data_IF_931931902061
#
_entry.id   IF_931931902061
#
_cell.length_a   1.000
_cell.length_b   1.000
_cell.length_c   1.000
_cell.angle_alpha   90.00
_cell.angle_beta   90.00
_cell.angle_gamma   90.00
#
_symmetry.space_group_name_H-M   'P 1'
#
loop_
_entity.id
_entity.type
_entity.pdbx_description
1 polymer ?
#
# COMPACT_ATOMS: atom_id res chain seq x y z
N UNK A 1 4.67 -14.96 -4.23
CA UNK A 1 3.41 -14.34 -4.43
C UNK A 1 2.54 -13.78 -5.77
N UNK A 2 1.75 -14.53 -5.75
CA UNK A 2 0.62 -14.38 -7.62
C UNK A 2 -0.62 -13.79 -7.23
N UNK A 3 -0.72 -12.93 -7.90
CA UNK A 3 -2.45 -12.38 -8.03
C UNK A 3 -2.72 -12.61 -8.93
N UNK A 4 -3.45 -13.45 -8.71
CA UNK A 4 -4.41 -14.12 -9.95
C UNK A 4 -5.58 -13.40 -10.75
N UNK A 5 -5.44 -12.13 -11.53
CA UNK A 5 -6.44 -12.04 -12.05
C UNK A 5 -6.91 -12.77 -13.22
N UNK A 6 -8.55 -13.04 -13.47
CA UNK A 6 -9.04 -14.31 -14.11
C UNK A 6 -8.64 -15.61 -14.09
N UNK A 7 -8.49 -16.18 -13.18
CA UNK A 7 -8.09 -17.72 -12.95
C UNK A 7 -9.48 -18.79 -13.75
N UNK A 8 -9.51 -18.61 -14.47
CA UNK A 8 -10.89 -19.20 -15.17
C UNK A 8 -10.75 -20.98 -15.52
N UNK A 9 -11.22 -21.78 -15.88
CA UNK A 9 -11.09 -23.12 -15.41
C UNK A 9 -10.62 -23.95 -17.11
N UNK A 10 -10.73 -22.70 -18.47
CA UNK A 10 -9.44 -23.20 -19.43
C UNK A 10 -8.30 -21.89 -19.60
N UNK A 11 -8.63 -21.10 -18.23
CA UNK A 11 -7.09 -20.66 -17.89
C UNK A 11 -6.46 -20.80 -16.50
N UNK A 12 -6.60 -21.88 -16.26
CA UNK A 12 -6.39 -21.98 -14.35
C UNK A 12 -4.66 -21.55 -14.34
N UNK A 13 -4.50 -20.71 -12.86
CA UNK A 13 -3.52 -20.82 -12.25
C UNK A 13 -2.46 -21.47 -11.69
N UNK A 14 -1.47 -21.89 -12.39
CA UNK A 14 -0.28 -22.39 -12.27
C UNK A 14 0.43 -22.46 -11.22
N UNK A 15 0.28 -23.95 -9.70
CA UNK A 15 1.17 -24.01 -8.78
C UNK A 15 1.81 -24.27 -9.00
N UNK A 16 3.07 -23.77 -9.23
CA UNK A 16 4.77 -24.88 -9.43
C UNK A 16 5.32 -25.14 -8.32
N UNK A 17 6.04 -26.54 -8.10
CA UNK A 17 6.59 -26.73 -6.61
C UNK A 17 5.44 -26.77 -4.86
N UNK A 18 4.29 -27.56 -5.79
CA UNK A 18 2.83 -27.51 -4.58
C UNK A 18 3.13 -27.90 -3.34
N UNK A 19 4.29 -28.77 -2.90
CA UNK A 19 5.28 -28.83 -1.56
C UNK A 19 5.56 -27.80 -0.80
N UNK A 20 6.12 -26.77 -1.73
CA UNK A 20 6.94 -25.64 -1.38
C UNK A 20 5.60 -24.42 -0.84
N UNK A 21 5.83 -23.67 0.20
CA UNK A 21 4.68 -22.63 0.87
C UNK A 21 4.93 -21.51 -0.35
N UNK A 22 3.55 -21.28 -0.38
CA UNK A 22 3.10 -20.68 -1.35
C UNK A 22 1.76 -19.63 -0.94
N UNK A 23 1.60 -18.04 -1.18
CA UNK A 23 -0.11 -17.63 -0.79
C UNK A 23 0.20 -17.17 -2.73
N UNK A 24 -1.56 -17.67 -2.67
CA UNK A 24 -2.03 -17.19 -4.02
C UNK A 24 -3.00 -15.85 -3.67
N UNK A 25 -3.51 -14.85 -4.37
CA UNK A 25 -4.54 -13.80 -3.96
C UNK A 25 -5.14 -13.97 -5.30
N UNK A 26 -6.76 -13.55 -5.21
CA UNK A 26 -7.80 -14.39 -5.89
C UNK A 26 -8.80 -13.44 -5.40
N UNK A 27 -9.39 -12.95 -6.57
CA UNK A 27 -10.92 -12.26 -6.55
C UNK A 27 -11.89 -13.63 -7.24
N UNK A 28 -13.08 -13.40 -6.40
CA UNK A 28 -14.36 -14.00 -6.80
C UNK A 28 -14.86 -12.84 -7.68
N UNK A 29 -15.63 -13.43 -8.97
CA UNK A 29 -16.17 -11.84 -9.78
C UNK A 29 -17.19 -12.87 -10.72
N UNK A 30 -18.04 -13.10 -9.86
CA UNK A 30 -19.41 -14.13 -10.67
C UNK A 30 -18.95 -15.39 -10.91
N UNK A 31 -17.35 -15.83 -10.70
CA UNK A 31 -17.31 -16.87 -11.37
C UNK A 31 -16.17 -17.65 -10.31
N UNK A 32 -16.14 -19.22 -10.31
CA UNK A 32 -14.96 -19.90 -9.78
C UNK A 32 -13.93 -19.62 -9.88
N UNK A 33 -12.78 -19.76 -8.98
CA UNK A 33 -11.40 -19.27 -9.78
C UNK A 33 -10.67 -21.08 -9.79
N UNK A 34 -9.56 -21.28 -10.24
CA UNK A 34 -8.71 -22.68 -11.14
C UNK A 34 -7.53 -22.53 -10.84
N UNK A 35 -6.88 -23.22 -10.15
CA UNK A 35 -5.59 -23.72 -9.63
C UNK A 35 -5.16 -24.88 -10.68
N UNK A 36 -3.87 -24.86 -11.37
CA UNK A 36 -3.88 -26.23 -11.65
C UNK A 36 -2.47 -26.69 -10.76
N UNK A 37 -2.68 -28.16 -10.78
CA UNK A 37 -0.82 -28.93 -10.29
C UNK A 37 -0.92 -29.87 -11.15
N UNK A 38 0.53 -29.56 -11.50
CA UNK A 38 0.94 -30.60 -12.17
C UNK A 38 2.40 -31.49 -11.87
N UNK A 39 2.36 -32.79 -11.01
CA UNK A 39 3.65 -33.28 -10.38
C UNK A 39 3.94 -34.65 -11.14
N UNK A 40 4.77 -34.84 -11.19
CA UNK A 40 5.67 -36.08 -11.98
C UNK A 40 5.88 -37.31 -11.08
N UNK A 41 5.81 -37.37 -9.25
CA UNK A 41 6.12 -37.59 -8.35
C UNK A 41 5.05 -37.83 -7.24
N UNK A 42 4.58 -38.44 -6.67
CA UNK A 42 3.75 -38.31 -5.44
C UNK A 42 4.12 -37.23 -4.32
N UNK A 43 3.85 -36.18 -3.58
CA UNK A 43 3.67 -35.28 -3.13
C UNK A 43 2.60 -35.11 -2.10
N UNK A 44 2.81 -34.70 -0.96
CA UNK A 44 2.20 -33.83 0.26
C UNK A 44 1.89 -32.55 -0.06
N UNK A 45 0.27 -32.47 -0.40
CA UNK A 45 -0.83 -31.83 -1.05
C UNK A 45 -1.17 -31.32 0.92
N UNK A 46 -1.04 -29.59 0.93
CA UNK A 46 -1.45 -28.77 1.28
C UNK A 46 -2.03 -27.56 0.92
N UNK A 47 -3.33 -27.44 1.45
CA UNK A 47 -4.17 -26.29 1.33
C UNK A 47 -5.28 -25.52 2.83
N UNK A 48 -5.08 -24.31 2.45
CA UNK A 48 -5.50 -23.40 3.78
C UNK A 48 -6.10 -22.45 2.98
N UNK A 49 -7.35 -22.17 3.35
CA UNK A 49 -8.24 -21.17 3.02
C UNK A 49 -8.14 -19.50 3.76
N UNK A 50 -7.84 -18.62 3.10
CA UNK A 50 -7.74 -17.16 3.61
C UNK A 50 -8.58 -15.86 3.19
N UNK A 51 -9.20 -14.97 4.18
CA UNK A 51 -10.11 -14.33 3.85
C UNK A 51 -9.19 -12.78 4.42
N UNK A 52 -9.29 -11.83 3.25
CA UNK A 52 -8.63 -10.14 4.18
C UNK A 52 -9.41 -9.94 5.21
N UNK A 53 -8.64 -9.66 6.42
CA UNK A 53 -9.53 -9.03 7.70
C UNK A 53 -9.44 -7.24 7.85
N UNK A 54 -9.97 -6.99 6.46
CA UNK A 54 -9.77 -5.04 6.34
C UNK A 54 -10.78 -4.40 6.78
N UNK A 55 -11.05 -3.04 7.88
CA UNK A 55 -12.24 -2.25 7.58
C UNK A 55 -12.62 -1.99 6.72
N UNK A 56 -14.05 -2.21 6.02
CA UNK A 56 -14.36 -1.88 4.54
C UNK A 56 -14.80 -3.67 3.89
N UNK A 57 -13.71 -4.35 3.90
CA UNK A 57 -14.11 -5.25 3.37
C UNK A 57 -15.16 -6.58 3.89
N UNK A 58 -15.90 -7.11 3.67
CA UNK A 58 -16.85 -7.85 4.27
C UNK A 58 -15.95 -9.57 4.04
N UNK A 59 -16.00 -10.39 5.12
CA UNK A 59 -15.86 -11.65 5.30
C UNK A 59 -16.50 -12.76 3.93
N UNK A 60 -16.14 -12.76 3.03
CA UNK A 60 -16.59 -13.79 1.81
C UNK A 60 -16.17 -14.66 2.02
N UNK A 61 -16.90 -15.41 3.18
CA UNK A 61 -16.24 -17.15 2.80
C UNK A 61 -16.07 -17.82 2.30
N UNK A 62 -15.32 -18.55 1.60
CA UNK A 62 -14.97 -19.16 0.44
C UNK A 62 -14.73 -20.94 0.91
N UNK A 63 -15.12 -21.74 -0.19
CA UNK A 63 -14.78 -22.95 -0.43
C UNK A 63 -14.13 -23.75 -1.43
N UNK A 64 -13.18 -24.20 -1.02
CA UNK A 64 -12.96 -24.85 -2.18
C UNK A 64 -12.87 -26.65 -2.42
N UNK A 65 -12.68 -27.17 -3.62
CA UNK A 65 -12.79 -28.18 -4.01
C UNK A 65 -11.63 -29.27 -4.86
N UNK A 66 -10.85 -30.24 -4.21
CA UNK A 66 -9.97 -30.59 -5.11
C UNK A 66 -10.24 -31.76 -6.22
N UNK A 67 -9.55 -31.42 -7.40
CA UNK A 67 -10.32 -32.30 -8.52
C UNK A 67 -9.53 -33.21 -8.97
N UNK A 68 -9.37 -34.14 -10.07
CA UNK A 68 -8.59 -35.02 -10.82
C UNK A 68 -8.49 -34.23 -11.76
N UNK A 69 -7.60 -34.91 -13.08
CA UNK A 69 -8.20 -34.56 -14.47
C UNK A 69 -9.19 -34.83 -14.66
N UNK A 70 -10.14 -35.39 -14.71
CA UNK A 70 -11.35 -35.82 -15.33
C UNK A 70 -12.34 -34.95 -14.73
N UNK A 71 -11.92 -33.94 -13.87
CA UNK A 71 -12.84 -32.99 -13.05
C UNK A 71 -13.77 -34.08 -12.06
N UNK A 72 -13.54 -34.98 -11.22
CA UNK A 72 -13.93 -35.72 -10.29
C UNK A 72 -13.69 -35.06 -9.00
N UNK A 73 -14.24 -34.81 -8.05
CA UNK A 73 -14.10 -34.25 -6.94
C UNK A 73 -13.73 -35.71 -6.11
N UNK A 74 -12.08 -35.10 -5.57
CA UNK A 74 -11.55 -35.81 -4.47
C UNK A 74 -11.89 -35.55 -3.04
N UNK A 75 -11.90 -34.01 -3.16
CA UNK A 75 -12.00 -33.65 -1.26
C UNK A 75 -12.72 -32.37 -1.63
N UNK A 76 -13.33 -31.84 -0.50
CA UNK A 76 -13.85 -30.63 -0.14
C UNK A 76 -13.62 -29.95 0.96
N UNK A 77 -13.37 -28.75 1.02
CA UNK A 77 -12.73 -27.74 1.80
C UNK A 77 -13.84 -27.01 2.17
N UNK A 78 -14.87 -27.32 2.84
CA UNK A 78 -15.77 -26.14 3.17
C UNK A 78 -15.75 -25.41 4.04
N UNK A 79 -15.61 -23.74 3.67
CA UNK A 79 -15.86 -22.58 4.43
C UNK A 79 -17.15 -22.04 4.79
N UNK A 80 -17.88 -22.35 4.08
CA UNK A 80 -19.26 -21.64 4.80
C UNK A 80 -20.29 -22.63 5.88
N UNK A 81 -19.43 -23.67 6.44
CA UNK A 81 -19.85 -24.25 7.52
C UNK A 81 -18.41 -24.75 8.50
N UNK A 82 -17.71 -23.87 8.48
CA UNK A 82 -16.44 -23.89 9.21
C UNK A 82 -16.01 -22.78 10.54
N UNK A 83 -15.27 -22.66 11.01
CA UNK A 83 -14.90 -21.64 11.91
C UNK A 83 -13.71 -21.06 11.32
N UNK A 84 -13.70 -19.50 11.37
CA UNK A 84 -12.46 -18.75 10.79
C UNK A 84 -12.44 -17.84 12.11
N UNK A 85 -10.78 -17.84 12.06
CA UNK A 85 -10.61 -17.38 13.38
C UNK A 85 -9.93 -16.15 12.74
N UNK A 86 -9.32 -14.97 13.59
CA UNK A 86 -8.44 -14.23 13.13
C UNK A 86 -6.63 -14.83 13.25
N UNK A 87 -6.19 -14.08 12.09
CA UNK A 87 -4.84 -14.54 12.21
C UNK A 87 -3.76 -13.37 11.17
N UNK A 88 -2.38 -13.10 12.12
CA UNK A 88 -2.18 -12.38 11.55
C UNK A 88 -1.18 -13.12 10.99
N UNK A 89 -0.53 -12.72 9.86
CA UNK A 89 -0.01 -12.85 8.52
C UNK A 89 1.52 -12.24 8.86
N UNK A 90 2.84 -12.55 9.20
CA UNK A 90 3.86 -12.28 9.51
C UNK A 90 4.79 -10.97 8.59
N UNK A 91 4.51 -12.11 7.67
CA UNK A 91 5.25 -11.85 6.42
C UNK A 91 4.92 -10.55 5.24
N UNK A 92 3.42 -10.28 5.41
CA UNK A 92 2.61 -9.30 4.76
C UNK A 92 2.35 -8.43 5.74
N UNK A 93 2.60 -8.55 7.02
CA UNK A 93 1.84 -7.87 8.08
C UNK A 93 0.16 -7.53 7.94
N UNK A 94 -0.36 -8.17 7.62
CA UNK A 94 -1.87 -8.03 7.48
C UNK A 94 -2.82 -8.98 8.70
N UNK A 95 -4.28 -8.98 8.54
CA UNK A 95 -4.74 -9.86 9.46
C UNK A 95 -5.84 -10.39 8.48
N UNK A 96 -6.18 -11.58 8.51
CA UNK A 96 -6.52 -12.46 7.47
C UNK A 96 -7.90 -13.10 9.01
N UNK A 97 -8.89 -13.71 8.20
CA UNK A 97 -9.59 -14.53 8.71
C UNK A 97 -9.34 -16.06 8.41
N UNK A 98 -8.98 -16.92 8.83
CA UNK A 98 -8.29 -18.47 8.77
C UNK A 98 -9.35 -19.24 8.63
N UNK A 99 -9.68 -19.60 7.40
CA UNK A 99 -10.36 -20.74 7.57
C UNK A 99 -9.99 -21.94 7.94
N UNK A 100 -10.63 -22.96 7.20
CA UNK A 100 -10.84 -24.48 6.92
C UNK A 100 -8.93 -24.99 6.33
N UNK A 101 -8.64 -26.08 6.48
CA UNK A 101 -6.83 -26.68 5.80
C UNK A 101 -7.66 -28.16 5.22
N UNK A 102 -7.10 -28.89 4.63
CA UNK A 102 -6.81 -29.70 4.33
C UNK A 102 -5.46 -30.43 3.90
N UNK A 103 -5.08 -31.33 4.03
CA UNK A 103 -3.82 -32.22 3.93
C UNK A 103 -4.56 -33.76 2.71
N UNK A 104 -3.33 -34.32 2.07
CA UNK A 104 -3.21 -35.22 1.17
C UNK A 104 -2.15 -35.46 0.97
N UNK A 105 -2.08 -36.39 0.82
CA UNK A 105 -0.90 -38.06 -0.30
C UNK A 105 -1.50 -38.27 -1.49
N UNK A 106 -0.96 -37.12 -2.48
CA UNK A 106 -1.49 -37.38 -3.80
C UNK A 106 -0.77 -37.88 -4.48
N UNK A 107 -1.04 -39.11 -5.62
CA UNK A 107 -0.17 -39.43 -6.62
C UNK A 107 0.09 -38.37 -7.74
N UNK A 108 1.37 -38.93 -8.24
CA UNK A 108 1.79 -37.99 -9.84
C UNK A 108 0.68 -38.16 -10.47
N UNK A 109 0.29 -36.94 -10.86
CA UNK A 109 -0.64 -36.38 -11.77
C UNK A 109 -0.95 -34.89 -11.67
N UNK A 110 -2.28 -34.59 -12.44
CA UNK A 110 -2.85 -33.08 -12.64
C UNK A 110 -4.12 -33.34 -11.51
N UNK A 111 -4.07 -32.69 -11.03
CA UNK A 111 -5.28 -31.97 -10.31
C UNK A 111 -5.72 -30.41 -10.01
N UNK A 112 -6.92 -29.85 -10.06
CA UNK A 112 -6.88 -28.86 -9.94
C UNK A 112 -7.58 -28.13 -8.94
N UNK A 113 -7.69 -27.30 -8.08
CA UNK A 113 -8.13 -26.87 -6.96
C UNK A 113 -9.31 -25.49 -7.73
N UNK A 114 -10.62 -25.58 -7.23
CA UNK A 114 -11.73 -24.88 -7.84
C UNK A 114 -12.26 -24.56 -6.16
N UNK A 115 -11.82 -22.74 -6.17
CA UNK A 115 -12.18 -21.64 -5.02
C UNK A 115 -13.75 -21.33 -5.61
N UNK A 116 -14.42 -21.41 -4.79
CA UNK A 116 -15.79 -20.96 -4.89
C UNK A 116 -16.36 -20.26 -3.43
N UNK A 117 -17.58 -19.60 -3.28
CA UNK A 117 -18.64 -19.31 -2.90
C UNK A 117 -20.10 -19.40 -3.71
N UNK A 118 -20.90 -19.32 -2.73
CA UNK A 118 -21.94 -19.25 -2.79
C UNK A 118 -22.87 -18.12 -3.96
N UNK A 119 -21.88 -16.66 -4.32
CA UNK A 119 -22.37 -15.85 -4.69
C UNK A 119 -21.25 -15.60 -5.64
N UNK A 120 -20.12 -16.50 -5.60
CA UNK A 120 -18.75 -16.39 -6.33
C UNK A 120 -17.97 -14.95 -6.50
N UNK A 121 -18.11 -14.43 -5.26
CA UNK A 121 -17.84 -13.02 -4.90
C UNK A 121 -16.98 -12.62 -3.69
N UNK A 122 -15.60 -11.58 -4.06
CA UNK A 122 -14.79 -11.11 -2.63
C UNK A 122 -13.57 -11.80 -2.86
N UNK A 123 -12.65 -11.30 -2.45
CA UNK A 123 -11.42 -11.39 -2.27
C UNK A 123 -11.24 -13.02 -0.84
N UNK A 124 -10.22 -13.12 -1.38
CA UNK A 124 -9.50 -14.45 -0.75
C UNK A 124 -8.03 -14.73 -1.06
N UNK A 125 -7.19 -15.46 -0.30
CA UNK A 125 -6.08 -15.82 -0.32
C UNK A 125 -6.30 -17.85 -0.16
N UNK A 126 -5.26 -18.15 -0.84
CA UNK A 126 -5.10 -19.95 -0.65
C UNK A 126 -3.74 -20.01 -0.33
N UNK A 127 -3.30 -20.49 0.81
CA UNK A 127 -1.95 -21.27 1.17
C UNK A 127 -1.75 -22.64 0.79
N UNK A 128 -0.62 -22.93 0.03
CA UNK A 128 -0.66 -23.66 -0.66
C UNK A 128 1.12 -24.38 0.34
N UNK A 129 1.43 -25.68 0.12
CA UNK A 129 2.42 -26.14 0.47
C UNK A 129 3.31 -26.27 2.00
N UNK A 130 3.96 -26.35 2.68
CA UNK A 130 4.16 -26.75 4.08
C UNK A 130 5.62 -26.59 4.33
N UNK A 131 6.59 -26.61 2.84
CA UNK A 131 7.97 -26.20 2.96
C UNK A 131 8.56 -24.77 2.96
N UNK A 132 8.73 -24.26 3.54
CA UNK A 132 9.23 -23.10 3.69
C UNK A 132 10.69 -22.91 2.58
N UNK A 133 10.54 -21.58 1.67
CA UNK A 133 11.32 -21.68 1.33
C UNK A 133 11.91 -19.58 1.03
N UNK A 134 12.82 -19.18 0.72
CA UNK A 134 12.77 -17.85 0.98
C UNK A 134 13.85 -17.67 -0.18
N UNK A 135 14.46 -17.78 -1.26
CA UNK A 135 14.22 -17.23 -2.71
C UNK A 135 14.69 -16.08 -2.35
N UNK A 136 16.18 -15.37 -2.82
CA UNK A 136 16.31 -14.25 -3.07
C UNK A 136 15.63 -13.37 -4.18
N UNK A 137 15.17 -13.77 -5.18
CA UNK A 137 14.56 -13.59 -5.89
C UNK A 137 13.30 -12.78 -5.90
N UNK A 138 12.55 -13.87 -5.08
CA UNK A 138 10.93 -13.73 -4.35
C UNK A 138 11.18 -12.36 -3.30
N UNK A 139 12.35 -12.65 -2.63
CA UNK A 139 12.89 -11.33 -1.53
C UNK A 139 12.01 -9.91 -1.99
N UNK A 140 13.23 -9.97 -3.22
CA UNK A 140 13.36 -8.53 -4.23
C UNK A 140 11.83 -8.21 -4.62
N UNK A 141 11.47 -9.32 -5.29
CA UNK A 141 10.00 -8.93 -6.03
C UNK A 141 8.70 -8.64 -4.40
N UNK A 142 8.89 -8.87 -3.59
CA UNK A 142 8.41 -8.84 -2.40
C UNK A 142 8.15 -7.17 -2.28
N UNK A 143 9.33 -6.01 -2.14
CA UNK A 143 9.37 -4.90 -2.27
C UNK A 143 8.54 -4.09 -3.15
N UNK A 144 8.32 -4.75 -3.94
CA UNK A 144 6.99 -4.31 -5.17
C UNK A 144 5.87 -4.88 -4.90
N UNK A 145 5.36 -5.76 -4.96
CA UNK A 145 3.92 -6.58 -4.31
C UNK A 145 3.42 -6.59 -2.97
N UNK A 146 3.80 -6.35 -1.93
CA UNK A 146 3.60 -5.92 -0.57
C UNK A 146 2.51 -4.91 -0.79
N UNK A 147 2.98 -3.59 -1.08
CA UNK A 147 2.42 -2.23 -1.49
C UNK A 147 1.56 -2.32 -2.22
N UNK A 148 1.23 -3.21 -3.37
CA UNK A 148 0.50 -3.31 -4.40
C UNK A 148 -0.84 -4.24 -3.40
N UNK A 149 -0.27 -5.49 -2.63
CA UNK A 149 -1.00 -5.85 -2.33
C UNK A 149 -1.79 -5.44 -1.05
N UNK A 150 -1.07 -4.85 0.01
CA UNK A 150 -1.56 -3.69 0.59
C UNK A 150 -2.84 -3.02 0.03
N UNK A 151 -2.47 -2.14 -1.07
CA UNK A 151 -3.65 -1.39 -1.82
C UNK A 151 -4.88 -2.07 -1.94
N UNK A 152 -4.65 -2.70 -3.07
CA UNK A 152 -5.77 -3.69 -3.77
C UNK A 152 -6.14 -4.75 -3.06
N UNK A 153 -5.57 -5.77 -2.36
CA UNK A 153 -6.52 -6.69 -1.52
C UNK A 153 -6.90 -6.22 -0.47
N UNK A 154 -6.04 -5.70 0.55
CA UNK A 154 -6.71 -4.92 1.91
C UNK A 154 -7.29 -3.46 1.76
N UNK A 155 -7.69 -2.82 0.46
CA UNK A 155 -8.08 -1.22 0.66
C UNK A 155 -7.18 -0.71 1.39
N UNK A 156 -5.96 -1.13 1.76
CA UNK A 156 -5.24 0.64 2.15
C UNK A 156 -4.91 1.49 1.57
N UNK A 157 -4.61 2.78 1.81
CA UNK A 157 -4.11 3.88 1.14
C UNK A 157 -2.62 3.58 1.10
N UNK A 158 -2.07 2.78 0.60
CA UNK A 158 -0.62 3.31 0.61
C UNK A 158 -0.24 3.94 -0.43
N UNK A 159 -0.25 4.18 -2.11
CA UNK A 159 0.26 4.68 -2.66
C UNK A 159 -0.32 6.25 -2.24
N UNK A 160 -1.28 6.67 -1.75
CA UNK A 160 -1.93 8.05 -1.35
C UNK A 160 -1.01 8.44 -0.22
N UNK A 161 -0.57 7.62 0.89
CA UNK A 161 0.03 8.37 1.89
C UNK A 161 1.77 8.20 1.60
N UNK A 162 1.98 7.20 0.63
CA UNK A 162 3.63 7.67 -0.32
C UNK A 162 3.38 9.00 -0.68
N UNK A 163 2.29 9.11 -1.39
CA UNK A 163 2.44 10.64 -2.63
C UNK A 163 2.69 11.51 -1.36
N UNK A 164 2.03 11.62 -0.29
CA UNK A 164 1.48 13.05 0.49
C UNK A 164 3.13 13.26 1.36
N UNK A 165 3.62 11.64 1.65
CA UNK A 165 4.79 11.78 2.73
C UNK A 165 6.21 12.44 1.89
N UNK A 166 6.41 12.30 0.93
CA UNK A 166 6.66 12.43 -0.46
C UNK A 166 6.46 14.15 -0.89
N UNK A 167 5.64 14.55 -1.04
CA UNK A 167 4.90 16.10 -1.29
C UNK A 167 5.17 16.88 0.23
N UNK A 168 5.05 15.96 0.90
CA UNK A 168 5.24 16.87 2.57
C UNK A 168 6.72 16.91 2.29
N UNK A 169 7.91 16.16 2.79
CA UNK A 169 9.14 16.19 2.56
C UNK A 169 10.09 17.43 1.65
N UNK A 170 9.62 16.84 0.14
CA UNK A 170 9.94 17.61 -0.66
C UNK A 170 9.82 19.09 -0.52
N UNK A 171 8.47 19.41 -0.18
CA UNK A 171 8.28 21.00 0.48
C UNK A 171 8.82 21.36 1.93
N UNK A 172 8.59 20.73 2.54
CA UNK A 172 8.43 21.29 4.24
C UNK A 172 10.16 20.81 4.56
N UNK A 173 10.99 19.77 3.65
CA UNK A 173 12.25 19.50 4.07
C UNK A 173 12.99 20.80 3.21
N UNK A 174 12.53 21.00 2.43
CA UNK A 174 13.25 22.19 1.30
C UNK A 174 13.22 23.29 2.11
N UNK A 175 12.08 23.67 2.70
CA UNK A 175 11.65 25.05 3.65
C UNK A 175 12.78 24.82 4.56
N UNK A 176 12.96 23.45 5.73
CA UNK A 176 13.47 23.37 6.66
C UNK A 176 14.77 23.87 6.28
N UNK A 177 15.14 23.43 5.34
CA UNK A 177 17.18 23.70 4.98
C UNK A 177 17.01 25.03 4.77
N UNK A 178 16.72 25.68 4.00
CA UNK A 178 16.17 27.33 3.72
C UNK A 178 15.90 27.88 5.41
N UNK A 179 15.10 27.27 6.43
CA UNK A 179 15.37 28.18 7.36
C UNK A 179 16.27 27.87 8.12
N UNK A 180 17.16 26.97 8.56
CA UNK A 180 18.52 26.54 8.87
C UNK A 180 19.35 27.72 8.04
N UNK A 181 19.35 27.58 7.05
CA UNK A 181 20.28 28.43 6.41
C UNK A 181 19.96 30.16 6.96
N UNK A 182 19.15 30.52 6.86
CA UNK A 182 18.07 31.99 7.24
C UNK A 182 18.49 32.09 8.76
N UNK A 183 18.28 31.24 9.25
CA UNK A 183 18.97 31.56 11.25
C UNK A 183 20.77 31.80 11.12
N UNK A 184 21.27 30.85 10.20
CA UNK A 184 23.09 31.29 10.05
C UNK A 184 22.85 32.62 9.07
N UNK A 185 22.59 33.16 7.87
CA UNK A 185 22.39 34.58 7.62
C UNK A 185 22.51 35.14 8.12
N UNK A 186 22.01 35.35 9.32
CA UNK A 186 22.45 36.32 10.37
C UNK A 186 23.98 36.94 10.72
N UNK A 187 24.55 35.80 10.93
CA UNK A 187 25.64 36.27 10.69
C UNK A 187 26.70 36.34 9.81
N UNK A 188 26.50 36.29 8.96
CA UNK A 188 27.03 36.33 7.60
C UNK A 188 26.80 36.62 6.51
N UNK A 189 27.28 37.75 5.58
CA UNK A 189 27.04 38.11 4.16
C UNK A 189 27.02 36.93 3.16
N UNK A 190 28.56 35.98 3.93
CA UNK A 190 28.26 34.78 2.23
C UNK A 190 27.73 34.05 2.57
N UNK A 191 27.26 33.78 3.91
CA UNK A 191 26.06 33.30 3.99
C UNK A 191 24.59 33.32 3.56
N UNK A 192 24.41 34.39 3.57
CA UNK A 192 23.08 35.01 2.85
C UNK A 192 23.28 34.64 1.64
N UNK A 193 24.47 35.36 0.54
CA UNK A 193 24.64 34.96 -0.41
C UNK A 193 24.21 33.87 -0.80
N UNK A 194 24.63 32.72 -0.42
CA UNK A 194 24.83 31.85 -0.59
C UNK A 194 23.23 30.66 -0.29
N UNK A 195 22.52 31.57 0.73
CA UNK A 195 21.37 31.11 0.98
C UNK A 195 19.88 31.92 -0.12
N UNK A 196 20.60 32.84 -0.46
CA UNK A 196 19.61 33.28 -2.08
C UNK A 196 20.02 32.11 -3.29
N UNK A 197 21.13 32.22 -3.46
CA UNK A 197 21.68 30.83 -4.95
C UNK A 197 20.35 29.48 -4.29
N UNK A 198 20.91 28.87 -3.01
CA UNK A 198 20.00 27.80 -3.05
C UNK A 198 18.89 28.09 -2.76
N UNK A 199 17.96 29.26 -2.23
CA UNK A 199 16.80 29.27 -2.56
C UNK A 199 15.92 29.23 -3.83
N UNK A 200 17.07 29.44 -5.27
CA UNK A 200 16.93 29.82 -6.47
C UNK A 200 16.85 28.06 -6.80
N UNK A 201 17.48 27.39 -6.19
CA UNK A 201 17.77 25.90 -6.71
C UNK A 201 16.14 25.30 -5.68
N UNK A 202 15.77 25.00 -5.18
CA UNK A 202 15.44 24.27 -3.90
C UNK A 202 14.12 24.99 -4.05
N UNK A 203 13.50 26.41 -4.74
CA UNK A 203 12.30 26.97 -5.35
C UNK A 203 11.59 25.35 -5.97
N UNK A 204 11.81 25.06 -7.36
CA UNK A 204 11.50 24.11 -8.04
C UNK A 204 11.01 23.10 -7.02
N UNK A 205 11.84 22.33 -6.39
CA UNK A 205 11.33 21.32 -5.49
C UNK A 205 10.70 20.99 -4.50
N UNK A 206 10.31 22.90 -4.24
CA UNK A 206 9.19 22.93 -2.66
C UNK A 206 8.15 23.02 -3.70
N UNK A 207 8.03 23.39 -5.16
CA UNK A 207 6.54 23.89 -6.21
C UNK A 207 5.99 22.47 -6.36
N UNK A 208 7.07 21.60 -6.16
CA UNK A 208 6.64 20.17 -6.56
C UNK A 208 5.94 19.46 -5.58
N UNK A 209 6.90 19.68 -4.10
CA UNK A 209 5.74 19.26 -2.97
C UNK A 209 4.93 19.61 -2.84
N UNK A 210 4.69 20.78 -2.54
CA UNK A 210 3.43 21.47 -2.76
C UNK A 210 2.03 21.00 -3.91
N UNK A 211 2.36 21.07 -4.97
CA UNK A 211 1.72 20.57 -5.64
C UNK A 211 1.48 18.81 -5.73
N UNK A 212 2.60 18.09 -5.44
CA UNK A 212 2.13 16.26 -5.17
C UNK A 212 1.29 16.51 -3.95
N UNK A 213 1.39 17.13 -2.52
CA UNK A 213 0.97 17.51 -1.51
C UNK A 213 -0.24 17.86 -1.99
N UNK A 214 -0.91 18.85 -2.67
CA UNK A 214 -2.31 19.18 -2.90
C UNK A 214 -2.70 18.30 -4.23
N UNK A 215 -2.43 17.55 -4.82
CA UNK A 215 -3.09 16.75 -5.35
C UNK A 215 -3.22 15.12 -4.65
N UNK A 216 -2.45 15.19 -3.21
CA UNK A 216 -3.04 13.91 -2.94
C UNK A 216 -4.00 14.42 -1.47
N UNK A 217 -3.77 15.57 -1.28
CA UNK A 217 -4.56 16.07 0.12
C UNK A 217 -6.27 16.21 -0.60
N UNK A 218 -6.24 16.79 -2.05
CA UNK A 218 -7.46 16.93 -2.63
C UNK A 218 -8.26 15.69 -2.81
N UNK A 219 -7.07 14.78 -2.97
CA UNK A 219 -8.08 13.21 -2.85
C UNK A 219 -8.42 12.38 -1.54
N UNK A 220 -7.88 13.02 -0.72
CA UNK A 220 -8.74 12.56 0.96
C UNK A 220 -9.87 13.57 1.14
N UNK A 221 -9.96 14.79 0.59
CA UNK A 221 -10.79 15.70 0.89
C UNK A 221 -11.95 15.22 0.23
N UNK A 222 -11.90 14.29 -1.04
CA UNK A 222 -13.08 13.73 -1.93
C UNK A 222 -13.47 12.99 -1.40
N UNK A 223 -12.93 11.75 -0.75
CA UNK A 223 -13.43 10.81 0.02
C UNK A 223 -14.67 11.14 1.29
N UNK A 224 -14.05 12.19 1.70
CA UNK A 224 -14.56 12.88 3.37
C UNK A 224 -15.02 13.93 2.92
N UNK A 225 -16.02 14.78 2.09
CA UNK A 225 -15.79 16.34 1.63
C UNK A 225 -16.51 17.05 2.98
N UNK A 226 -17.27 16.40 4.09
CA UNK A 226 -17.66 16.85 5.19
C UNK A 226 -17.12 17.31 6.59
N UNK A 227 -15.78 16.49 6.36
CA UNK A 227 -15.01 16.45 7.16
C UNK A 227 -14.31 17.96 7.76
N UNK A 228 -14.55 18.55 8.95
CA UNK A 228 -14.52 19.72 9.58
C UNK A 228 -13.03 19.91 9.79
N UNK A 229 -12.18 18.95 9.82
CA UNK A 229 -10.98 19.08 10.28
C UNK A 229 -10.16 19.27 9.12
N UNK A 230 -10.48 18.56 8.42
CA UNK A 230 -10.10 17.98 6.65
C UNK A 230 -10.18 19.81 5.87
N UNK A 231 -11.69 20.09 6.28
CA UNK A 231 -11.68 21.69 5.41
C UNK A 231 -10.84 22.60 6.06
N UNK A 232 -10.84 22.10 7.35
CA UNK A 232 -9.36 23.72 8.04
C UNK A 232 -8.47 23.49 7.71
N UNK A 233 -7.62 21.88 7.04
CA UNK A 233 -6.31 21.91 6.77
C UNK A 233 -6.52 22.36 5.74
N UNK A 234 -7.64 22.44 4.76
CA UNK A 234 -7.57 22.79 3.40
C UNK A 234 -7.20 24.18 3.12
N UNK A 235 -7.89 24.85 3.96
CA UNK A 235 -7.77 26.47 4.06
C UNK A 235 -6.48 26.89 4.52
N UNK A 236 -5.57 25.94 5.68
CA UNK A 236 -4.35 26.03 5.66
C UNK A 236 -3.63 25.67 4.44
N UNK A 237 -3.40 24.31 3.94
CA UNK A 237 -2.81 24.27 2.80
C UNK A 237 -2.83 25.31 1.53
N UNK A 238 -4.04 26.18 1.34
CA UNK A 238 -4.23 27.49 0.10
C UNK A 238 -3.35 28.33 0.85
N UNK A 239 -3.53 28.94 2.17
CA UNK A 239 -2.41 29.98 2.96
C UNK A 239 -0.85 29.48 2.94
N UNK A 240 -0.28 28.25 3.16
CA UNK A 240 0.99 27.85 2.86
C UNK A 240 1.07 27.82 1.50
N UNK A 241 0.29 27.97 0.67
CA UNK A 241 0.67 27.71 -0.81
C UNK A 241 0.79 29.82 -1.16
N UNK A 242 0.19 30.25 -0.63
CA UNK A 242 0.29 32.24 -0.97
C UNK A 242 1.27 32.62 0.20
N UNK A 243 1.60 32.13 1.35
CA UNK A 243 3.05 32.52 2.10
C UNK A 243 4.16 31.68 1.62
N UNK A 244 4.44 30.20 0.76
CA UNK A 244 5.60 30.10 0.05
C UNK A 244 5.44 30.74 -0.94
N UNK A 245 4.65 31.29 -1.94
CA UNK A 245 5.09 32.08 -2.50
C UNK A 245 5.38 33.63 -2.43
N UNK A 246 4.90 34.14 -1.39
CA UNK A 246 5.60 35.47 -0.64
C UNK A 246 6.91 35.42 -0.26
N UNK A 247 7.09 34.02 0.86
CA UNK A 247 8.65 34.05 0.90
C UNK A 247 9.25 33.93 0.17
N UNK A 248 9.35 33.27 -0.92
CA UNK A 248 9.93 32.51 -1.85
C UNK A 248 10.38 34.25 -2.80
N UNK A 249 9.72 35.07 -2.77
CA UNK A 249 9.65 36.12 -3.31
C UNK A 249 10.26 37.04 -2.60
N UNK A 250 10.76 37.29 -1.27
CA UNK A 250 11.29 37.70 -0.31
C UNK A 250 12.80 37.31 0.06
N UNK A 251 13.11 35.99 -0.08
CA UNK A 251 14.37 35.30 -0.41
C UNK A 251 15.03 35.50 -1.52
N UNK A 252 14.14 35.55 -2.92
CA UNK A 252 15.23 36.48 -3.94
C UNK A 252 15.78 37.66 -3.77
N UNK A 253 15.16 38.08 -2.82
CA UNK A 253 15.66 39.53 -2.91
C UNK A 253 16.80 39.87 -1.47
N UNK A 254 16.73 38.96 -0.71
CA UNK A 254 17.21 39.58 0.61
C UNK A 254 18.75 39.90 0.43
N UNK A 255 19.05 40.42 1.63
CA UNK A 255 20.56 41.17 1.67
C UNK A 255 20.99 40.80 3.15
N UNK A 256 22.36 41.22 2.95
CA UNK A 256 22.69 40.72 4.54
C UNK A 256 22.01 41.41 5.49
N UNK A 257 21.74 41.41 6.70
CA UNK A 257 20.73 42.43 7.71
C UNK A 257 19.61 42.81 6.98
N UNK A 258 18.90 42.07 6.52
CA UNK A 258 17.66 42.73 5.64
C UNK A 258 16.98 41.08 5.68
N UNK A 259 16.78 39.89 6.24
CA UNK A 259 16.53 39.05 6.15
C UNK A 259 14.89 38.44 6.63
N UNK A 260 14.13 37.47 5.57
CA UNK A 260 12.33 37.55 6.10
C UNK A 260 12.25 36.27 7.42
N UNK A 261 13.40 36.06 8.38
CA UNK A 261 13.34 35.44 9.44
C UNK A 261 11.72 34.97 9.80
N UNK A 262 11.29 36.13 9.99
CA UNK A 262 9.70 35.80 11.34
C UNK A 262 8.91 34.96 10.37
N UNK A 263 9.14 36.32 8.92
CA UNK A 263 8.03 34.80 8.17
C UNK A 263 8.29 33.55 7.50
N UNK A 264 9.19 33.43 7.74
CA UNK A 264 10.03 31.89 7.74
C UNK A 264 9.89 31.45 8.73
N UNK A 265 9.58 31.43 10.03
CA UNK A 265 9.35 30.76 11.39
C UNK A 265 7.48 30.58 10.74
N UNK A 266 6.87 31.70 11.01
CA UNK A 266 5.67 31.73 10.88
C UNK A 266 5.15 30.30 9.67
N UNK A 267 5.55 30.42 8.78
CA UNK A 267 5.56 29.63 7.28
C UNK A 267 6.03 28.01 8.06
N UNK A 268 7.41 27.58 8.37
CA UNK A 268 7.65 26.74 9.07
C UNK A 268 6.79 25.48 10.17
N UNK A 269 6.38 26.93 11.14
CA UNK A 269 5.26 26.55 12.27
C UNK A 269 3.64 26.14 11.49
N UNK A 270 3.53 26.84 10.48
CA UNK A 270 2.12 26.39 9.65
C UNK A 270 2.03 24.97 8.74
N UNK A 271 3.55 24.85 8.80
CA UNK A 271 4.33 23.39 7.66
C UNK A 271 3.62 21.71 8.43
N UNK A 272 3.84 22.18 10.11
CA UNK A 272 3.98 21.78 10.95
C UNK A 272 2.61 21.43 11.38
N UNK A 273 2.06 22.43 11.92
CA UNK A 273 0.45 22.71 11.95
C UNK A 273 -0.36 21.55 10.81
N UNK A 274 -0.14 22.08 10.19
CA UNK A 274 -0.78 21.42 8.93
C UNK A 274 -0.50 19.81 8.51
N UNK A 275 0.87 19.18 8.69
CA UNK A 275 1.70 17.94 9.09
C UNK A 275 0.54 16.91 10.40
N UNK A 276 0.31 17.80 11.43
CA UNK A 276 0.10 17.29 12.81
C UNK A 276 -1.56 17.24 12.11
N UNK A 277 -2.50 18.01 11.43
CA UNK A 277 -3.94 17.88 10.92
C UNK A 277 -3.87 16.89 9.88
N UNK A 278 -3.47 16.58 9.08
CA UNK A 278 -3.09 15.68 8.05
C UNK A 278 -3.07 13.89 8.39
N UNK A 279 -2.13 14.27 9.87
CA UNK A 279 -2.08 12.75 10.14
C UNK A 279 -3.24 12.36 10.63
N UNK A 280 -3.97 13.25 11.65
CA UNK A 280 -5.37 12.76 12.21
C UNK A 280 -6.48 12.48 11.05
N UNK A 281 -6.16 13.19 9.75
CA UNK A 281 -7.52 12.60 8.87
C UNK A 281 -7.22 11.80 8.04
N UNK A 282 -6.07 11.38 7.76
CA UNK A 282 -5.21 10.52 6.51
C UNK A 282 -4.95 8.98 7.29
#
# INVERSE_FOLDING_TARGET
>A
MVIGENASSGNPIIILNPEVSQAFYGELQGQPNFYKISSDKPFKFYLNLLVPASPGIPPNFISAELLDSSGKVLMVINGQNSTWESYFEEFGGDYYLKGPEARANLAAGTYYIKVFNSNNQGKYSIAVGEIESFPIDESIKAIITIPLLKEHFFAKPVTILFLEFLGIILALGSIMVLYVMLLKSRKSREITDLTVTISGVLKPVIWLGVLITFISWFYVMYKDPLNIVGILNSILLILLVVLSWYIGSKLAKMEFGKIPLIRMTVLVVLWWIFVYLAIAIT
#
